data_IF_606973790697
#
_entry.id   IF_606973790697
#
_cell.length_a   1.000
_cell.length_b   1.000
_cell.length_c   1.000
_cell.angle_alpha   90.00
_cell.angle_beta   90.00
_cell.angle_gamma   90.00
#
_symmetry.space_group_name_H-M   'P 1'
#
loop_
_entity.id
_entity.type
_entity.pdbx_description
1 polymer ?
#
# COMPACT_ATOMS: atom_id res chain seq x y z
N UNK A 1 -12.89 -0.11 -10.02
CA UNK A 1 -13.72 1.28 -9.62
C UNK A 1 -14.68 0.85 -10.87
N UNK A 2 -14.39 1.12 -12.14
CA UNK A 2 -14.82 0.86 -13.36
C UNK A 2 -15.08 -0.26 -14.23
N UNK A 3 -14.27 -1.25 -13.62
CA UNK A 3 -14.83 -2.59 -14.21
C UNK A 3 -16.17 -2.95 -12.95
N UNK A 4 -16.44 -2.75 -11.48
CA UNK A 4 -17.25 -2.94 -10.91
C UNK A 4 -18.69 -2.23 -11.49
N UNK A 5 -18.74 -0.77 -12.08
CA UNK A 5 -19.84 0.11 -12.66
C UNK A 5 -20.34 -0.77 -13.79
N UNK A 6 -19.29 -0.59 -14.84
CA UNK A 6 -19.89 -1.54 -16.14
C UNK A 6 -19.95 -2.97 -15.80
N UNK A 7 -19.44 -3.99 -15.28
CA UNK A 7 -20.63 -4.97 -14.93
C UNK A 7 -21.76 -4.67 -13.77
N UNK A 8 -22.02 -3.99 -13.37
CA UNK A 8 -23.55 -3.83 -12.99
C UNK A 8 -24.51 -3.20 -13.76
N UNK A 9 -24.00 -2.81 -14.73
CA UNK A 9 -24.95 -2.04 -15.62
C UNK A 9 -24.83 -2.92 -16.81
N UNK A 10 -24.63 -3.59 -17.10
CA UNK A 10 -24.10 -5.46 -17.88
C UNK A 10 -25.17 -6.23 -17.38
N UNK A 11 -25.57 -6.34 -15.86
CA UNK A 11 -25.43 -7.27 -15.17
C UNK A 11 -27.48 -7.05 -15.25
N UNK A 12 -27.44 -5.67 -14.99
CA UNK A 12 -28.95 -4.73 -15.05
C UNK A 12 -29.59 -5.09 -16.74
N UNK A 13 -29.10 -5.08 -17.41
CA UNK A 13 -28.97 -5.24 -18.84
C UNK A 13 -29.20 -6.50 -19.37
N UNK A 14 -28.90 -7.45 -18.83
CA UNK A 14 -28.81 -9.14 -18.66
C UNK A 14 -30.11 -9.61 -17.99
N UNK A 15 -30.96 -8.41 -16.84
CA UNK A 15 -31.81 -9.27 -15.99
C UNK A 15 -32.90 -8.60 -17.27
N UNK A 16 -33.01 -7.22 -17.66
CA UNK A 16 -34.21 -6.78 -18.82
C UNK A 16 -34.40 -7.36 -19.46
N UNK A 17 -33.27 -7.84 -20.68
CA UNK A 17 -33.65 -8.90 -21.51
C UNK A 17 -33.77 -10.65 -21.14
N UNK A 18 -33.73 -10.67 -20.29
CA UNK A 18 -33.72 -11.81 -19.67
C UNK A 18 -35.33 -12.25 -19.05
N UNK A 19 -36.30 -11.12 -18.99
CA UNK A 19 -37.18 -10.97 -18.23
C UNK A 19 -38.72 -12.47 -18.62
N UNK A 20 -38.85 -12.94 -18.11
CA UNK A 20 -39.41 -14.21 -17.58
C UNK A 20 -39.18 -15.31 -18.39
N UNK A 21 -38.07 -15.83 -18.61
CA UNK A 21 -37.00 -16.72 -18.87
C UNK A 21 -36.67 -17.37 -17.45
N UNK A 22 -36.71 -16.71 -16.48
CA UNK A 22 -36.23 -17.75 -14.93
C UNK A 22 -37.78 -18.01 -14.21
N UNK A 23 -37.27 -18.74 -13.42
CA UNK A 23 -38.26 -19.84 -12.56
C UNK A 23 -38.18 -18.08 -11.38
N UNK A 24 -39.50 -17.77 -10.87
CA UNK A 24 -39.71 -16.70 -9.70
C UNK A 24 -39.01 -16.86 -8.51
N UNK A 25 -38.04 -16.16 -8.16
CA UNK A 25 -37.26 -16.47 -6.83
C UNK A 25 -35.37 -16.82 -6.93
N UNK A 26 -35.22 -17.04 -8.47
CA UNK A 26 -33.83 -17.44 -8.71
C UNK A 26 -33.57 -15.73 -9.01
N UNK A 27 -32.12 -15.86 -8.22
CA UNK A 27 -31.27 -14.52 -8.00
C UNK A 27 -29.90 -15.12 -8.83
N UNK A 28 -29.30 -14.29 -9.76
CA UNK A 28 -28.16 -14.07 -10.04
C UNK A 28 -27.18 -12.90 -8.94
N UNK A 29 -26.43 -14.20 -8.50
CA UNK A 29 -25.02 -12.93 -8.09
C UNK A 29 -24.12 -13.33 -8.52
N UNK A 30 -23.27 -11.97 -8.97
CA UNK A 30 -22.49 -11.57 -9.85
C UNK A 30 -21.28 -10.61 -8.98
N UNK A 31 -20.03 -11.93 -8.63
CA UNK A 31 -18.75 -11.28 -7.88
C UNK A 31 -17.85 -10.71 -8.64
N UNK A 32 -17.58 -9.03 -8.49
CA UNK A 32 -16.94 -8.76 -9.56
C UNK A 32 -15.36 -8.96 -8.19
N UNK A 33 -14.67 -9.79 -8.79
CA UNK A 33 -13.71 -10.25 -8.57
C UNK A 33 -12.31 -10.58 -9.43
N UNK A 34 -11.18 -9.95 -9.84
CA UNK A 34 -9.83 -10.32 -10.18
C UNK A 34 -9.05 -11.44 -10.22
N UNK A 35 -9.94 -12.19 -8.71
CA UNK A 35 -8.89 -13.28 -8.79
C UNK A 35 -8.21 -14.17 -10.01
N UNK A 36 -9.24 -14.87 -10.21
CA UNK A 36 -9.26 -16.20 -11.33
C UNK A 36 -8.26 -15.57 -12.32
N UNK A 37 -8.14 -14.13 -12.66
CA UNK A 37 -7.17 -13.70 -13.75
C UNK A 37 -6.06 -13.21 -13.23
N UNK A 38 -6.03 -12.25 -12.78
CA UNK A 38 -4.48 -11.24 -11.99
C UNK A 38 -4.94 -10.83 -10.44
N UNK A 39 -4.63 -12.39 -10.20
CA UNK A 39 -4.00 -12.18 -8.57
C UNK A 39 -2.34 -11.69 -8.48
N UNK A 40 -2.12 -10.99 -7.17
CA UNK A 40 -1.07 -10.41 -7.01
C UNK A 40 -0.65 -10.48 -5.38
N UNK A 41 0.56 -10.97 -5.53
CA UNK A 41 1.06 -11.33 -4.41
C UNK A 41 1.11 -9.91 -3.02
N UNK A 42 1.16 -9.95 -1.68
CA UNK A 42 1.62 -9.27 -0.60
C UNK A 42 2.90 -8.81 -1.24
N UNK A 43 4.17 -9.73 -1.27
CA UNK A 43 5.01 -9.33 -2.14
C UNK A 43 5.74 -8.51 -2.76
N UNK A 44 4.76 -9.14 -4.15
CA UNK A 44 5.23 -8.11 -5.38
C UNK A 44 4.09 -7.36 -5.65
N UNK A 45 3.32 -6.62 -4.76
CA UNK A 45 2.98 -5.54 -4.10
C UNK A 45 3.42 -4.69 -4.00
N UNK A 46 4.24 -4.92 -2.64
CA UNK A 46 5.67 -4.06 -2.01
C UNK A 46 6.75 -3.86 -3.22
N UNK A 47 7.39 -4.95 -4.10
CA UNK A 47 7.83 -4.30 -5.03
C UNK A 47 7.56 -3.26 -6.18
N UNK A 48 6.03 -3.71 -6.12
CA UNK A 48 5.62 -2.68 -7.21
C UNK A 48 5.86 -0.98 -6.57
N UNK A 49 5.26 -0.95 -5.66
CA UNK A 49 5.14 0.49 -4.64
C UNK A 49 6.60 0.73 -4.72
N UNK A 50 7.91 -0.04 -4.56
CA UNK A 50 9.05 0.45 -4.62
C UNK A 50 9.68 1.12 -5.78
N UNK A 51 8.92 0.82 -7.19
CA UNK A 51 9.40 1.34 -8.10
C UNK A 51 8.22 2.54 -8.26
N UNK A 52 7.12 2.35 -7.99
CA UNK A 52 6.46 4.01 -8.58
C UNK A 52 6.56 4.65 -7.16
N UNK A 53 7.45 4.24 -6.06
CA UNK A 53 7.23 5.83 -4.98
C UNK A 53 8.86 6.07 -5.38
N UNK A 54 9.52 5.78 -6.53
CA UNK A 54 10.57 6.07 -7.26
C UNK A 54 10.49 6.96 -8.40
N UNK A 55 9.31 6.40 -9.16
CA UNK A 55 8.47 7.26 -10.28
C UNK A 55 7.75 8.47 -9.66
N UNK A 56 7.15 8.77 -8.73
CA UNK A 56 5.80 9.44 -8.73
C UNK A 56 6.09 9.46 -6.76
N UNK A 57 7.41 10.26 -6.12
CA UNK A 57 7.63 10.38 -4.82
C UNK A 57 6.88 11.41 -4.19
N UNK A 58 6.09 11.32 -3.22
CA UNK A 58 5.04 12.37 -2.14
C UNK A 58 6.14 13.33 -1.98
N UNK A 59 5.48 14.48 -1.99
CA UNK A 59 6.00 15.89 -1.22
C UNK A 59 6.23 15.87 -0.27
N UNK A 60 4.87 15.96 1.28
CA UNK A 60 5.31 15.88 2.06
C UNK A 60 5.41 14.26 2.75
N UNK A 61 6.55 14.05 2.72
CA UNK A 61 7.37 13.17 3.47
C UNK A 61 7.94 13.15 4.72
N UNK A 62 7.82 12.39 5.57
CA UNK A 62 8.67 13.32 6.56
C UNK A 62 10.39 12.54 7.06
N UNK A 63 10.19 11.34 6.87
CA UNK A 63 11.19 10.02 6.41
C UNK A 63 10.95 9.10 5.49
N UNK A 64 12.08 8.63 4.79
CA UNK A 64 11.96 7.29 4.15
C UNK A 64 10.65 6.21 4.28
N UNK A 65 10.31 6.50 3.34
CA UNK A 65 9.12 5.05 3.54
C UNK A 65 10.01 3.54 3.20
N UNK A 66 9.36 2.41 4.06
CA UNK A 66 9.68 1.33 4.61
C UNK A 66 8.55 0.39 4.70
N UNK A 67 8.71 -0.84 3.57
CA UNK A 67 7.41 -1.50 3.74
C UNK A 67 8.03 -2.76 3.86
N UNK A 68 7.84 -3.77 4.91
CA UNK A 68 7.20 -5.26 5.08
C UNK A 68 6.81 -5.66 5.10
N UNK A 69 6.57 -7.08 5.05
CA UNK A 69 5.47 -8.05 5.49
C UNK A 69 5.94 -9.04 6.42
N UNK A 70 5.26 -9.78 6.86
CA UNK A 70 5.56 -10.73 7.93
C UNK A 70 4.29 -11.71 8.24
N UNK A 71 4.42 -12.91 8.04
CA UNK A 71 3.55 -13.54 8.56
C UNK A 71 3.24 -14.29 10.29
N UNK A 72 4.78 -13.76 10.94
CA UNK A 72 3.83 -14.03 12.50
C UNK A 72 4.20 -12.54 12.87
N UNK A 73 2.71 -12.37 13.20
CA UNK A 73 2.60 -11.46 14.51
C UNK A 73 2.95 -11.06 15.35
N UNK A 74 3.78 -11.82 16.42
CA UNK A 74 4.91 -11.57 17.22
C UNK A 74 5.90 -10.32 16.50
N UNK A 75 6.62 -10.69 15.52
CA UNK A 75 7.92 -10.23 14.99
C UNK A 75 7.21 -8.77 14.14
N UNK A 76 5.99 -8.71 13.55
CA UNK A 76 5.57 -7.73 13.75
C UNK A 76 5.33 -6.48 14.69
N UNK A 77 5.18 -6.80 15.76
CA UNK A 77 4.89 -6.49 16.93
C UNK A 77 6.00 -5.71 17.27
N UNK A 78 7.03 -6.29 17.48
CA UNK A 78 8.36 -5.85 17.96
C UNK A 78 8.82 -5.16 16.86
N UNK A 79 9.12 -5.53 15.74
CA UNK A 79 9.23 -4.33 14.46
C UNK A 79 8.18 -3.19 14.54
N UNK A 80 6.81 -3.28 14.58
CA UNK A 80 6.16 -2.07 15.12
C UNK A 80 6.72 -1.27 16.36
N UNK A 81 6.77 -2.01 17.02
CA UNK A 81 7.57 -1.56 18.52
C UNK A 81 8.78 -0.26 18.21
N UNK A 82 9.60 -1.14 17.75
CA UNK A 82 10.79 -0.50 17.96
C UNK A 82 10.90 0.45 16.33
N UNK A 83 10.10 0.20 15.55
CA UNK A 83 10.60 1.05 14.09
C UNK A 83 9.68 2.29 14.22
N UNK A 84 8.58 2.12 14.84
CA UNK A 84 7.43 2.77 14.73
C UNK A 84 6.98 3.74 15.96
N UNK A 85 6.60 2.99 17.26
CA UNK A 85 6.54 3.17 18.24
C UNK A 85 7.09 4.55 19.14
N UNK A 86 8.28 3.34 19.18
CA UNK A 86 9.89 3.99 19.99
C UNK A 86 10.33 5.22 19.35
N UNK A 87 10.58 5.32 18.09
CA UNK A 87 10.50 6.70 17.38
C UNK A 87 9.76 7.94 17.39
N UNK A 88 8.18 7.18 17.30
CA UNK A 88 7.54 8.02 17.66
C UNK A 88 7.50 8.85 18.87
N UNK A 89 7.62 8.13 20.16
CA UNK A 89 8.01 8.59 21.37
C UNK A 89 9.21 9.12 21.40
N UNK A 90 10.31 9.36 20.79
CA UNK A 90 11.69 10.09 21.07
C UNK A 90 11.60 11.24 20.44
N UNK A 91 11.02 11.31 18.90
CA UNK A 91 10.89 12.47 18.17
C UNK A 91 9.59 13.63 18.81
N UNK A 92 8.73 12.55 19.38
CA UNK A 92 7.06 13.52 20.10
C UNK A 92 7.90 13.66 21.35
N UNK A 93 8.51 13.56 22.16
CA UNK A 93 9.44 13.52 23.28
C UNK A 93 10.15 14.96 22.83
N UNK A 94 10.76 14.71 22.07
CA UNK A 94 12.03 16.28 21.32
C UNK A 94 10.77 17.59 21.04
N UNK A 95 9.66 17.28 20.32
CA UNK A 95 9.18 18.31 20.19
C UNK A 95 8.75 18.81 21.36
N UNK A 96 8.13 18.43 22.00
CA UNK A 96 7.63 18.68 23.92
C UNK A 96 8.54 19.55 24.36
N UNK A 97 10.13 19.10 24.30
CA UNK A 97 11.81 19.74 24.73
C UNK A 97 11.50 20.99 24.20
N UNK A 98 11.56 21.29 22.78
CA UNK A 98 11.36 22.38 21.99
C UNK A 98 9.89 22.91 21.92
N UNK A 99 9.54 22.74 22.78
CA UNK A 99 7.77 23.59 23.03
C UNK A 99 6.99 23.90 21.48
N UNK A 100 7.50 22.80 20.78
CA UNK A 100 6.49 21.74 19.12
C UNK A 100 5.17 20.85 19.90
N UNK A 101 4.12 20.91 18.85
CA UNK A 101 3.78 20.10 18.90
C UNK A 101 3.49 18.91 18.28
N UNK A 102 3.74 17.60 19.64
CA UNK A 102 3.84 16.57 19.16
C UNK A 102 2.56 15.87 18.26
N UNK A 103 3.13 14.70 17.28
CA UNK A 103 1.95 14.38 16.63
C UNK A 103 2.27 12.92 16.11
N UNK A 104 3.90 12.46 15.92
CA UNK A 104 4.42 10.93 15.45
C UNK A 104 3.55 9.91 16.04
N UNK A 105 2.84 10.00 17.36
CA UNK A 105 2.65 8.96 17.91
C UNK A 105 1.13 8.74 17.55
N UNK A 106 0.24 9.61 17.17
CA UNK A 106 -1.13 9.75 16.86
C UNK A 106 -1.44 9.19 15.73
N UNK A 107 -0.41 9.63 14.96
CA UNK A 107 -0.31 8.93 13.53
C UNK A 107 -0.24 7.81 13.16
N UNK A 108 1.10 6.90 13.91
CA UNK A 108 1.23 5.94 14.12
C UNK A 108 0.22 4.75 15.20
N UNK A 109 -0.37 5.28 16.26
CA UNK A 109 -1.47 4.74 16.57
C UNK A 109 -2.77 4.58 15.11
N UNK A 110 -3.09 5.68 14.91
CA UNK A 110 -4.32 5.75 13.55
C UNK A 110 -3.67 4.30 12.51
N UNK A 111 -2.45 4.81 12.43
CA UNK A 111 -1.99 3.59 11.23
C UNK A 111 -1.86 2.14 11.76
N UNK A 112 -1.70 1.90 12.71
CA UNK A 112 -1.68 0.57 13.66
C UNK A 112 -3.24 -0.02 13.94
N UNK A 113 -3.86 0.94 14.35
CA UNK A 113 -5.53 0.47 13.57
C UNK A 113 -6.04 0.12 12.71
N UNK A 114 -5.74 0.83 12.35
CA UNK A 114 -5.79 0.95 10.05
C UNK A 114 -5.43 -0.56 9.96
N UNK A 115 -4.11 -1.51 10.46
CA UNK A 115 -3.55 -2.29 10.04
C UNK A 115 -4.15 -3.80 10.90
N UNK A 116 -4.56 -3.19 12.08
CA UNK A 116 -5.33 -4.30 12.91
C UNK A 116 -6.70 -4.60 12.31
N UNK A 117 -6.74 -3.44 11.95
CA UNK A 117 -8.58 -3.85 11.32
C UNK A 117 -8.52 -4.34 10.02
N UNK A 118 -7.84 -4.06 9.41
CA UNK A 118 -7.81 -4.42 8.06
C UNK A 118 -6.68 -5.93 7.92
N UNK A 119 -6.27 -6.28 8.62
CA UNK A 119 -5.27 -7.96 8.90
C UNK A 119 -5.94 -9.17 8.34
N UNK A 120 -7.42 -9.60 8.86
CA UNK A 120 -8.06 -10.37 8.52
C UNK A 120 -8.35 -10.63 7.15
N UNK A 121 -8.42 -9.36 6.10
CA UNK A 121 -8.41 -9.26 5.02
C UNK A 121 -7.45 -9.28 4.40
N UNK A 122 -6.16 -9.10 4.73
CA UNK A 122 -5.09 -8.84 4.06
C UNK A 122 -3.71 -9.75 4.10
N UNK A 123 -4.54 -10.60 5.20
CA UNK A 123 -2.83 -11.85 5.88
C UNK A 123 -3.91 -13.39 5.14
N UNK A 124 -5.01 -13.19 4.76
CA UNK A 124 -5.52 -14.28 4.18
C UNK A 124 -5.68 -14.36 2.56
N UNK A 125 -5.63 -15.16 2.01
CA UNK A 125 -6.35 -15.21 0.52
C UNK A 125 -7.16 -15.59 0.39
N UNK A 126 -8.28 -14.88 -0.56
CA UNK A 126 -9.77 -15.14 -0.83
C UNK A 126 -9.63 -15.84 -2.20
N UNK A 127 -10.25 -16.15 -2.79
CA UNK A 127 -10.71 -16.87 -3.77
C UNK A 127 -12.34 -16.92 -3.84
N UNK A 128 -12.19 -15.83 -4.47
CA UNK A 128 -13.86 -15.73 -5.16
C UNK A 128 -14.08 -16.45 -6.47
N UNK A 129 -15.40 -17.58 -6.05
CA UNK A 129 -16.37 -17.94 -7.93
C UNK A 129 -16.84 -16.57 -8.59
N UNK A 130 -16.23 -16.40 -9.57
CA UNK A 130 -16.56 -14.92 -10.27
C UNK A 130 -16.91 -15.42 -11.78
N UNK A 131 -17.16 -16.80 -12.27
CA UNK A 131 -17.81 -17.52 -13.72
C UNK A 131 -18.69 -16.37 -14.17
N UNK A 132 -19.84 -16.46 -12.95
CA UNK A 132 -20.49 -15.15 -13.93
C UNK A 132 -20.66 -13.97 -13.99
N UNK A 133 -19.66 -13.36 -13.37
CA UNK A 133 -19.42 -12.04 -13.48
C UNK A 133 -18.74 -12.10 -14.97
N UNK A 134 -17.81 -12.65 -14.85
CA UNK A 134 -17.07 -12.76 -16.29
C UNK A 134 -18.20 -13.20 -17.42
N UNK A 135 -18.69 -13.97 -17.69
CA UNK A 135 -19.59 -14.33 -18.31
C UNK A 135 -20.46 -13.13 -19.00
N UNK A 136 -20.90 -11.86 -17.92
CA UNK A 136 -21.53 -10.64 -18.37
C UNK A 136 -20.92 -10.02 -19.62
N UNK A 137 -19.49 -10.17 -19.90
CA UNK A 137 -19.00 -9.52 -20.59
C UNK A 137 -19.22 -10.29 -22.17
N UNK A 138 -19.91 -11.54 -22.51
CA UNK A 138 -20.34 -12.13 -23.47
C UNK A 138 -22.00 -11.49 -23.54
N UNK A 139 -22.27 -10.86 -22.75
CA UNK A 139 -23.84 -10.13 -23.13
C UNK A 139 -23.85 -9.05 -23.91
N UNK A 140 -22.74 -8.40 -23.74
CA UNK A 140 -22.03 -7.26 -24.52
C UNK A 140 -22.66 -7.11 -25.92
N UNK A 141 -23.53 -6.18 -26.67
CA UNK A 141 -23.10 -6.33 -28.06
C UNK A 141 -21.89 -6.12 -28.52
N UNK A 142 -21.91 -5.99 -29.94
CA UNK A 142 -20.42 -5.80 -30.89
C UNK A 142 -20.58 -4.01 -30.77
N UNK A 143 -21.51 -3.67 -31.15
CA UNK A 143 -21.03 -2.07 -31.12
C UNK A 143 -21.03 -1.49 -29.43
N UNK A 144 -21.31 -2.09 -28.47
CA UNK A 144 -20.97 -1.62 -27.16
C UNK A 144 -19.93 -2.11 -26.80
N UNK A 145 -19.10 -2.71 -27.26
CA UNK A 145 -18.04 -3.38 -26.85
C UNK A 145 -17.13 -2.48 -26.16
N UNK A 146 -16.74 -1.79 -27.03
CA UNK A 146 -15.50 -0.94 -26.79
C UNK A 146 -15.70 0.05 -25.41
N UNK A 147 -16.79 0.24 -24.88
CA UNK A 147 -17.35 1.49 -23.99
C UNK A 147 -17.29 0.25 -22.94
N UNK A 148 -18.20 -1.00 -22.87
CA UNK A 148 -18.60 -1.99 -21.58
C UNK A 148 -17.84 -2.51 -21.48
N UNK A 149 -16.44 -2.91 -22.48
CA UNK A 149 -15.77 -4.09 -22.02
C UNK A 149 -15.22 -3.89 -20.87
N UNK A 150 -15.05 -4.81 -19.75
CA UNK A 150 -14.50 -4.42 -18.69
C UNK A 150 -13.13 -6.23 -18.21
N UNK A 151 -12.73 -6.42 -19.42
CA UNK A 151 -12.08 -7.65 -19.35
C UNK A 151 -10.80 -7.18 -18.73
N UNK A 152 -10.09 -8.07 -17.98
CA UNK A 152 -8.99 -8.10 -17.32
C UNK A 152 -7.63 -8.54 -18.27
N UNK A 153 -8.15 -9.26 -19.49
CA UNK A 153 -6.63 -9.52 -20.07
C UNK A 153 -5.84 -8.08 -20.45
N UNK A 154 -4.81 -8.13 -20.47
CA UNK A 154 -3.32 -7.65 -20.75
C UNK A 154 -3.69 -6.42 -19.81
N UNK A 155 -4.04 -6.16 -18.38
CA UNK A 155 -4.17 -5.27 -17.09
C UNK A 155 -2.60 -5.60 -17.02
N UNK A 156 -1.61 -4.60 -17.02
CA UNK A 156 -0.58 -4.55 -16.17
C UNK A 156 0.01 -4.12 -14.85
N UNK A 157 -0.18 -5.07 -14.12
CA UNK A 157 -0.13 -4.55 -12.52
C UNK A 157 0.24 -3.16 -12.33
N UNK A 158 1.23 -2.51 -12.98
CA UNK A 158 2.75 -1.91 -12.89
C UNK A 158 1.79 -0.20 -13.46
N UNK A 159 1.46 -0.78 -14.60
CA UNK A 159 0.39 0.70 -15.49
C UNK A 159 -0.78 0.78 -14.28
N UNK A 160 -1.54 -0.33 -14.23
CA UNK A 160 -2.86 0.49 -13.19
C UNK A 160 -2.13 1.03 -11.77
N UNK A 161 -1.10 0.66 -11.08
CA UNK A 161 -0.91 1.41 -9.96
C UNK A 161 0.16 2.69 -10.15
N UNK A 162 0.66 3.15 -11.48
CA UNK A 162 1.10 4.26 -12.30
C UNK A 162 0.51 5.28 -12.13
N UNK A 163 -0.94 5.08 -12.40
CA UNK A 163 -2.04 5.43 -13.00
C UNK A 163 -2.75 5.97 -11.65
N UNK A 164 -2.80 4.99 -10.62
CA UNK A 164 -3.37 4.94 -9.30
C UNK A 164 -2.65 6.02 -8.89
N UNK A 165 -1.09 5.82 -8.43
CA UNK A 165 -0.70 7.00 -7.69
C UNK A 165 -0.46 7.90 -8.33
N UNK A 166 -0.69 8.38 -9.84
CA UNK A 166 -0.58 9.90 -10.37
C UNK A 166 -1.90 10.44 -9.72
N UNK A 167 -2.90 9.79 -10.13
CA UNK A 167 -4.00 10.12 -9.40
C UNK A 167 -4.12 10.51 -7.79
N UNK A 168 -3.89 9.65 -7.01
CA UNK A 168 -3.55 10.14 -5.59
C UNK A 168 -2.97 11.47 -5.46
N UNK A 169 -1.80 11.22 -6.22
CA UNK A 169 -0.90 12.52 -6.10
C UNK A 169 -1.62 13.57 -5.94
N UNK A 170 -2.57 13.83 -7.34
CA UNK A 170 -2.78 14.86 -7.83
C UNK A 170 -4.45 15.28 -6.51
N UNK A 171 -5.30 14.02 -6.75
CA UNK A 171 -6.68 14.32 -6.27
C UNK A 171 -6.54 13.91 -4.82
N UNK A 172 -6.15 13.10 -4.21
CA UNK A 172 -5.72 12.79 -2.82
C UNK A 172 -5.29 13.59 -2.06
N UNK A 173 -3.39 13.89 -2.66
CA UNK A 173 -2.94 14.79 -1.42
C UNK A 173 -2.90 16.09 -1.91
N UNK A 174 -3.33 16.23 -3.32
CA UNK A 174 -3.48 17.88 -3.71
C UNK A 174 -2.32 18.40 -4.39
N UNK A 175 -1.59 16.98 -4.60
CA UNK A 175 -0.17 17.65 -5.15
C UNK A 175 0.04 17.71 -6.70
N UNK A 176 0.78 18.77 -7.39
CA UNK A 176 1.45 18.59 -8.81
C UNK A 176 1.75 17.45 -9.71
N UNK A 177 1.78 17.27 -10.64
CA UNK A 177 2.81 16.58 -11.04
C UNK A 177 3.84 17.05 -11.09
N UNK A 178 3.90 18.53 -11.19
CA UNK A 178 5.53 19.17 -11.52
C UNK A 178 5.98 19.29 -10.42
N UNK A 179 6.05 19.28 -9.27
CA UNK A 179 6.46 18.98 -8.21
C UNK A 179 7.24 17.62 -7.41
N UNK A 180 7.67 16.79 -8.65
CA UNK A 180 7.91 15.27 -8.40
C UNK A 180 9.40 15.66 -8.52
N UNK A 181 10.13 15.99 -9.23
CA UNK A 181 11.62 16.69 -9.32
C UNK A 181 12.27 17.23 -7.71
N UNK A 182 11.70 18.04 -7.16
CA UNK A 182 11.82 18.81 -6.07
C UNK A 182 11.48 17.64 -4.50
N UNK A 183 10.23 16.26 -5.16
CA UNK A 183 10.41 15.46 -3.91
C UNK A 183 11.75 14.65 -4.08
N UNK A 184 11.60 14.35 -5.49
CA UNK A 184 12.75 13.32 -5.66
C UNK A 184 14.38 13.72 -5.21
N UNK A 185 14.91 15.17 -5.32
CA UNK A 185 15.74 16.67 -4.23
C UNK A 185 15.18 15.67 -2.43
N UNK A 186 14.47 16.08 -2.65
CA UNK A 186 14.17 15.87 -0.89
C UNK A 186 14.36 14.08 -0.74
N UNK A 187 13.85 13.36 -0.75
CA UNK A 187 14.42 11.72 -0.75
C UNK A 187 15.83 11.62 -1.07
N UNK A 188 16.27 12.65 -2.05
CA UNK A 188 17.95 12.09 -2.13
C UNK A 188 18.71 12.32 -0.59
N UNK A 189 18.72 13.81 0.01
CA UNK A 189 18.94 14.42 1.14
C UNK A 189 18.12 13.67 2.22
N UNK A 190 17.37 12.91 2.21
CA UNK A 190 16.94 12.02 3.34
C UNK A 190 17.59 10.75 3.44
N UNK A 191 17.91 10.22 2.05
CA UNK A 191 18.86 9.24 1.93
C UNK A 191 20.61 9.19 2.55
N UNK A 192 21.02 10.71 2.08
CA UNK A 192 22.03 10.78 2.82
C UNK A 192 22.24 11.14 4.41
N UNK A 193 20.72 11.57 4.57
CA UNK A 193 20.59 11.72 6.15
C UNK A 193 20.61 10.50 7.22
N UNK A 194 19.82 10.00 5.83
CA UNK A 194 19.67 8.08 6.88
C UNK A 194 20.91 7.92 6.79
N UNK A 195 21.75 7.75 5.97
CA UNK A 195 23.29 6.89 6.35
C UNK A 195 24.27 7.82 7.04
N UNK A 196 24.24 8.87 6.99
CA UNK A 196 25.42 9.22 8.28
C UNK A 196 24.12 9.64 9.93
N UNK A 197 22.93 9.56 9.83
CA UNK A 197 22.28 8.90 11.14
C UNK A 197 23.33 7.37 11.26
N UNK A 198 22.68 6.78 10.32
CA UNK A 198 23.74 4.84 10.27
C UNK A 198 25.25 4.76 10.63
N UNK A 199 25.85 5.53 9.80
CA UNK A 199 27.22 5.50 10.58
C UNK A 199 27.34 6.04 11.83
N UNK A 200 26.85 7.35 12.11
CA UNK A 200 27.29 7.86 13.87
C UNK A 200 26.37 7.08 14.84
N UNK A 201 25.79 6.24 14.34
CA UNK A 201 25.21 4.69 15.35
C UNK A 201 26.27 3.64 15.09
N UNK A 202 26.19 3.18 14.30
CA UNK A 202 27.75 2.33 14.11
C UNK A 202 28.78 2.30 14.22
N UNK A 203 29.35 3.38 14.38
CA UNK A 203 30.66 3.88 15.11
C UNK A 203 30.60 4.10 16.46
N UNK A 204 29.48 4.75 16.92
CA UNK A 204 29.12 4.64 18.51
C UNK A 204 28.99 3.47 19.09
N UNK A 205 28.40 2.79 18.49
CA UNK A 205 28.10 1.40 19.20
C UNK A 205 29.71 0.57 18.92
N UNK A 206 30.23 0.58 18.00
CA UNK A 206 31.53 -0.06 17.91
C UNK A 206 32.98 0.83 19.17
N UNK A 207 32.79 1.81 18.73
CA UNK A 207 33.08 2.68 19.90
C UNK A 207 33.24 2.53 21.63
N UNK A 208 31.83 2.56 21.96
CA UNK A 208 31.64 1.70 23.88
C UNK A 208 31.81 0.43 23.17
N UNK A 209 31.74 -0.80 22.52
CA UNK A 209 31.81 -1.79 22.35
C UNK A 209 34.00 -2.14 22.73
N UNK A 210 34.47 -1.39 21.94
CA UNK A 210 35.51 -1.47 21.98
C UNK A 210 36.17 -1.02 23.35
N UNK A 211 35.65 0.35 23.81
CA UNK A 211 35.93 0.64 25.47
C UNK A 211 35.95 -0.02 26.51
N UNK A 212 34.68 -0.96 26.16
CA UNK A 212 34.40 -2.29 27.44
C UNK A 212 35.32 -2.75 27.07
N UNK A 213 35.92 -3.92 26.15
CA UNK A 213 36.25 -4.67 25.75
C UNK A 213 37.77 -4.57 26.13
N UNK A 214 38.20 -3.29 26.21
CA UNK A 214 39.77 -2.99 26.45
C UNK A 214 39.42 -2.65 28.05
N UNK A 215 38.37 -2.19 28.90
CA UNK A 215 38.53 -2.29 30.07
C UNK A 215 38.15 -3.75 30.57
N UNK A 216 37.80 -4.38 30.30
CA UNK A 216 37.48 -5.79 30.58
C UNK A 216 39.09 -6.34 30.81
N UNK A 217 39.35 -6.69 29.46
CA UNK A 217 40.93 -6.68 29.24
C UNK A 217 42.37 -5.85 30.25
N UNK A 218 42.09 -5.13 30.82
CA UNK A 218 43.03 -4.02 31.30
C UNK A 218 42.99 -4.72 32.80
N UNK A 219 41.51 -5.42 33.29
CA UNK A 219 41.06 -5.94 34.60
C UNK A 219 41.56 -7.62 34.50
N UNK A 220 41.57 -8.50 33.50
CA UNK A 220 41.98 -9.43 33.45
C UNK A 220 43.73 -10.13 33.27
#
# INVERSE_FOLDING_TARGET
VDVAIKGMLIAAYKKGISRGTKPLGEIDVYNSSSTSKSSISNRKLIDLSQIIHKEFPINEIIWLPSYDVTKSFAVYRLRAFFSHYLVALIVDTLLRIFKRTPMLLKIHIKIHNAVMALGYFTTKEWTFNNDKFLALNNVVPPADKESFDFSFDGLEPIDYFRIAAMGGRKYLLNEDLSTIPNAKKKIERLKLLSGVIKWTFYTGVAYYVYGYISSVALFS
#
